data_IF_953585608092
#
_entry.id   IF_953585608092
#
_cell.length_a   1.000
_cell.length_b   1.000
_cell.length_c   1.000
_cell.angle_alpha   90.00
_cell.angle_beta   90.00
_cell.angle_gamma   90.00
#
_symmetry.space_group_name_H-M   'P 1'
#
loop_
_entity.id
_entity.type
_entity.pdbx_description
1 polymer ?
#
# COMPACT_ATOMS: atom_id res chain seq x y z
N UNK A 1 -24.80 -63.55 26.57
CA UNK A 1 -23.31 -62.93 27.79
C UNK A 1 -23.68 -61.53 27.47
N UNK A 2 -23.93 -60.98 28.32
CA UNK A 2 -23.27 -59.49 28.86
C UNK A 2 -21.63 -59.23 28.71
N UNK A 3 -21.61 -58.01 28.04
CA UNK A 3 -20.31 -57.17 27.82
C UNK A 3 -20.35 -56.05 27.44
N UNK A 4 -21.23 -55.04 28.83
CA UNK A 4 -21.03 -53.61 28.86
C UNK A 4 -19.43 -53.19 28.41
N UNK A 5 -19.12 -52.40 27.44
CA UNK A 5 -17.88 -51.41 27.21
C UNK A 5 -18.35 -50.04 27.78
N UNK A 6 -17.92 -49.93 29.49
CA UNK A 6 -17.92 -48.16 30.29
C UNK A 6 -17.29 -47.67 29.60
N UNK A 7 -17.35 -46.23 28.90
CA UNK A 7 -16.53 -45.12 28.58
C UNK A 7 -17.07 -43.63 29.63
N UNK A 8 -17.08 -43.84 30.88
CA UNK A 8 -17.63 -42.59 31.65
C UNK A 8 -16.61 -42.66 32.70
N UNK A 9 -15.29 -42.41 32.02
CA UNK A 9 -14.26 -41.89 32.88
C UNK A 9 -13.42 -40.83 31.79
N UNK A 10 -13.81 -39.58 31.23
CA UNK A 10 -13.05 -38.51 30.83
C UNK A 10 -13.20 -37.35 30.74
N UNK A 11 -15.01 -37.15 30.50
CA UNK A 11 -15.08 -35.51 30.53
C UNK A 11 -14.78 -34.47 31.46
N UNK A 12 -14.44 -35.00 32.83
CA UNK A 12 -13.79 -33.68 33.17
C UNK A 12 -11.86 -33.55 33.13
N UNK A 13 -11.20 -34.40 32.30
CA UNK A 13 -9.91 -34.21 32.25
C UNK A 13 -9.97 -33.64 30.64
N UNK A 14 -11.20 -33.55 29.48
CA UNK A 14 -11.16 -33.27 28.44
C UNK A 14 -11.48 -31.48 28.63
N UNK A 15 -12.57 -31.37 29.80
CA UNK A 15 -12.54 -29.45 30.12
C UNK A 15 -11.92 -29.07 30.69
N UNK A 16 -11.17 -29.90 31.80
CA UNK A 16 -9.90 -29.28 32.30
C UNK A 16 -8.48 -29.15 31.01
N UNK A 17 -8.30 -29.89 30.45
CA UNK A 17 -7.51 -29.28 29.49
C UNK A 17 -7.55 -28.11 28.41
N UNK A 18 -9.48 -28.13 27.76
CA UNK A 18 -9.55 -26.86 27.46
C UNK A 18 -9.76 -25.79 28.46
N UNK A 19 -9.93 -25.48 29.16
CA UNK A 19 -9.73 -24.50 30.48
C UNK A 19 -7.92 -24.09 30.54
N UNK A 20 -7.38 -25.02 30.61
CA UNK A 20 -5.95 -24.90 30.86
C UNK A 20 -5.34 -24.46 29.40
N UNK A 21 -5.84 -24.94 28.31
CA UNK A 21 -5.44 -24.11 27.16
C UNK A 21 -6.06 -22.65 26.79
N UNK A 22 -7.29 -22.65 27.50
CA UNK A 22 -7.81 -21.04 27.33
C UNK A 22 -7.47 -20.03 28.14
N UNK A 23 -6.88 -20.21 29.49
CA UNK A 23 -6.02 -19.81 30.97
C UNK A 23 -4.72 -20.20 30.24
N UNK A 24 -3.80 -20.68 29.23
CA UNK A 24 -2.57 -20.44 28.29
C UNK A 24 -2.71 -19.53 27.40
N UNK A 25 -3.56 -19.09 26.72
CA UNK A 25 -4.15 -18.14 25.71
C UNK A 25 -3.89 -16.69 25.98
N UNK A 26 -4.83 -16.74 26.98
CA UNK A 26 -5.24 -15.31 28.09
C UNK A 26 -4.08 -14.98 28.81
N UNK A 27 -3.02 -15.76 29.27
CA UNK A 27 -1.76 -15.36 29.97
C UNK A 27 -0.62 -14.63 28.97
N UNK A 28 -0.77 -15.19 27.66
CA UNK A 28 0.07 -14.75 26.86
C UNK A 28 -0.24 -13.93 26.20
N UNK A 29 -1.88 -13.51 25.86
CA UNK A 29 -2.31 -12.26 25.72
C UNK A 29 -2.14 -10.94 26.25
N UNK A 30 -2.19 -11.37 27.95
CA UNK A 30 -1.88 -10.36 28.75
C UNK A 30 -0.49 -10.41 28.69
N UNK A 31 0.37 -10.83 28.39
CA UNK A 31 2.06 -10.62 28.75
C UNK A 31 2.04 -9.86 27.22
N UNK A 32 1.45 -10.14 25.87
CA UNK A 32 1.65 -9.31 24.77
C UNK A 32 1.17 -7.86 25.51
N UNK A 33 0.07 -7.66 25.94
CA UNK A 33 -0.41 -6.44 25.90
C UNK A 33 0.08 -5.70 26.72
N UNK A 34 1.14 -6.24 28.05
CA UNK A 34 2.26 -5.47 28.75
C UNK A 34 3.40 -5.21 28.47
N UNK A 35 4.23 -6.14 27.04
CA UNK A 35 4.99 -6.01 26.35
C UNK A 35 4.51 -4.55 25.44
N UNK A 36 3.55 -4.32 24.76
CA UNK A 36 3.25 -3.38 23.99
C UNK A 36 3.27 -2.09 24.85
N UNK A 37 2.65 -2.06 26.01
CA UNK A 37 2.33 -0.80 26.65
C UNK A 37 3.81 -0.01 27.63
N UNK A 38 4.89 -1.29 27.79
CA UNK A 38 5.96 -1.05 28.54
C UNK A 38 7.12 -0.04 27.57
N UNK A 39 6.38 0.51 26.01
CA UNK A 39 7.19 0.59 24.81
C UNK A 39 7.04 2.12 25.08
N UNK A 40 5.70 2.53 25.94
CA UNK A 40 5.08 3.91 25.49
C UNK A 40 5.81 4.82 26.96
N UNK A 41 6.37 4.50 28.16
CA UNK A 41 6.29 4.60 29.19
C UNK A 41 7.74 5.82 29.46
N UNK A 42 8.46 5.76 28.52
CA UNK A 42 9.94 6.26 28.88
C UNK A 42 9.93 7.82 27.24
N UNK A 43 8.94 8.32 27.25
CA UNK A 43 9.23 9.29 26.34
C UNK A 43 8.79 10.64 27.46
N UNK A 44 9.61 11.34 27.94
CA UNK A 44 9.47 12.50 29.09
C UNK A 44 8.93 13.28 28.57
N UNK A 45 7.32 13.43 28.44
CA UNK A 45 6.47 14.78 27.82
C UNK A 45 6.89 16.11 28.62
N UNK A 46 8.24 16.27 27.14
CA UNK A 46 8.08 17.93 27.86
C UNK A 46 7.36 18.93 28.03
N UNK A 47 7.42 19.70 29.12
CA UNK A 47 6.43 20.60 29.92
C UNK A 47 5.87 21.40 28.76
N UNK A 48 4.65 21.26 28.35
CA UNK A 48 4.37 22.04 27.28
C UNK A 48 4.42 23.64 27.94
N UNK A 49 3.83 23.70 28.97
CA UNK A 49 3.90 25.22 30.38
C UNK A 49 5.22 26.18 29.64
N UNK A 50 6.21 25.49 29.22
CA UNK A 50 7.51 26.45 29.29
C UNK A 50 7.57 27.02 27.74
N UNK A 51 6.83 26.92 26.24
CA UNK A 51 6.44 27.23 25.23
C UNK A 51 5.77 28.22 24.89
N UNK A 52 5.00 28.98 25.55
CA UNK A 52 4.13 29.86 25.06
C UNK A 52 4.39 31.23 25.90
N UNK A 53 5.64 31.78 26.38
CA UNK A 53 6.21 33.20 27.06
C UNK A 53 7.02 33.68 26.13
N UNK A 54 7.28 33.49 25.09
CA UNK A 54 8.16 34.20 23.91
C UNK A 54 7.28 34.97 22.85
N UNK A 55 6.70 35.83 23.12
CA UNK A 55 6.58 36.48 22.11
C UNK A 55 7.28 36.04 20.49
N UNK A 56 6.54 35.64 19.39
CA UNK A 56 7.13 35.47 18.13
C UNK A 56 7.87 36.95 18.22
N UNK A 57 9.54 36.78 18.08
CA UNK A 57 10.10 38.13 17.51
C UNK A 57 9.50 38.28 15.89
N UNK A 58 9.06 40.15 15.39
CA UNK A 58 8.91 40.11 14.51
C UNK A 58 9.66 39.94 13.41
N UNK A 59 11.11 39.19 13.82
CA UNK A 59 12.21 39.15 12.60
C UNK A 59 12.08 37.39 12.10
N UNK A 60 11.39 36.63 12.90
CA UNK A 60 11.31 35.15 12.50
C UNK A 60 10.13 35.25 11.89
N UNK A 61 8.66 36.09 12.29
CA UNK A 61 7.27 36.21 11.59
C UNK A 61 7.90 36.44 10.30
N UNK A 62 8.16 37.26 9.98
CA UNK A 62 8.93 37.84 8.64
C UNK A 62 9.89 37.29 7.87
N UNK A 63 10.55 36.28 8.70
CA UNK A 63 11.26 35.55 7.84
C UNK A 63 10.34 33.86 6.97
N UNK A 64 9.73 33.41 8.09
CA UNK A 64 8.60 32.49 7.70
C UNK A 64 7.74 32.95 7.08
N UNK A 65 7.33 33.68 6.75
CA UNK A 65 6.26 34.88 5.16
C UNK A 65 6.92 34.84 4.69
N UNK A 66 8.07 34.97 4.35
CA UNK A 66 8.80 34.88 3.11
C UNK A 66 9.02 33.63 2.66
N UNK A 67 9.86 32.86 3.35
CA UNK A 67 9.52 31.84 2.90
C UNK A 67 8.51 30.62 3.02
N UNK A 68 7.27 30.78 3.08
CA UNK A 68 6.00 30.71 2.65
C UNK A 68 5.86 31.00 1.21
N UNK A 69 6.27 32.38 1.05
CA UNK A 69 5.56 33.46 -0.09
C UNK A 69 6.69 32.70 -1.16
N UNK A 70 7.84 32.38 -0.75
CA UNK A 70 8.66 31.70 -1.91
C UNK A 70 8.47 30.43 -2.07
N UNK A 71 8.08 29.65 -1.26
CA UNK A 71 7.19 28.31 -1.45
C UNK A 71 6.01 28.75 -2.40
N UNK A 72 5.20 29.24 -2.00
CA UNK A 72 4.28 29.61 -3.14
C UNK A 72 4.33 30.34 -4.56
N UNK A 73 5.28 30.61 -4.56
CA UNK A 73 6.27 31.00 -6.05
C UNK A 73 7.13 30.19 -6.21
N UNK A 74 7.47 29.72 -5.69
CA UNK A 74 7.96 28.00 -6.41
C UNK A 74 7.18 27.12 -7.10
N UNK A 75 6.23 27.19 -5.89
CA UNK A 75 4.95 26.10 -6.66
C UNK A 75 3.83 26.59 -7.84
N UNK A 76 4.27 27.87 -7.61
CA UNK A 76 3.45 28.24 -9.39
C UNK A 76 4.18 28.61 -10.65
N UNK A 77 5.96 28.70 -10.16
CA UNK A 77 6.98 28.29 -11.21
C UNK A 77 7.43 26.70 -11.08
N UNK A 78 6.21 26.06 -11.60
CA UNK A 78 6.32 24.33 -11.96
C UNK A 78 7.82 23.85 -12.69
N UNK A 79 8.74 25.00 -13.31
CA UNK A 79 10.07 24.83 -13.89
C UNK A 79 10.66 24.19 -13.06
N UNK A 80 10.51 24.89 -11.34
CA UNK A 80 11.57 24.31 -11.10
C UNK A 80 11.86 23.52 -9.96
N UNK A 81 10.96 22.73 -9.91
CA UNK A 81 10.82 20.67 -9.42
C UNK A 81 11.70 20.11 -10.08
N UNK A 82 12.73 19.12 -9.38
CA UNK A 82 13.52 18.39 -9.67
C UNK A 82 12.99 16.79 -10.17
N UNK A 83 11.52 17.01 -10.55
CA UNK A 83 11.67 15.44 -11.54
C UNK A 83 11.57 15.85 -12.17
N UNK A 84 12.10 14.72 -12.70
CA UNK A 84 12.97 14.73 -14.18
C UNK A 84 11.64 14.34 -15.24
N UNK A 85 11.64 15.11 -16.25
CA UNK A 85 10.84 15.28 -17.35
C UNK A 85 10.48 13.74 -17.65
N UNK A 86 11.75 12.55 -17.58
CA UNK A 86 11.46 11.26 -17.37
C UNK A 86 10.23 10.78 -16.63
N UNK A 87 10.66 11.38 -15.17
CA UNK A 87 9.58 10.69 -14.12
C UNK A 87 8.29 11.52 -14.40
N UNK A 88 8.13 12.48 -14.45
CA UNK A 88 6.41 13.23 -15.11
C UNK A 88 5.86 12.23 -16.79
N UNK A 89 7.09 11.82 -17.30
CA UNK A 89 6.09 11.12 -18.82
C UNK A 89 5.78 9.41 -18.43
N UNK A 90 6.46 8.89 -17.23
CA UNK A 90 6.58 7.56 -16.81
C UNK A 90 5.14 7.85 -16.00
N UNK A 91 4.54 8.85 -14.77
CA UNK A 91 3.75 9.37 -14.09
C UNK A 91 2.38 9.17 -15.47
N UNK A 92 2.53 9.82 -16.43
CA UNK A 92 1.36 10.28 -17.06
C UNK A 92 0.77 9.07 -18.44
N UNK A 93 1.67 8.08 -18.39
CA UNK A 93 1.58 6.91 -19.09
C UNK A 93 0.34 5.93 -18.63
N UNK A 94 -0.61 5.73 -19.76
CA UNK A 94 -1.77 5.19 -19.47
C UNK A 94 -1.56 3.63 -18.65
N UNK A 95 -1.10 3.16 -18.90
CA UNK A 95 -1.20 1.86 -18.26
C UNK A 95 -0.48 1.62 -17.03
N UNK A 96 0.47 2.96 -16.61
CA UNK A 96 0.95 2.87 -15.11
C UNK A 96 0.52 4.52 -14.55
N UNK A 97 0.05 4.87 -15.11
CA UNK A 97 -0.86 6.15 -14.26
C UNK A 97 -1.00 5.65 -13.02
N UNK A 98 -0.73 6.32 -11.72
CA UNK A 98 -1.25 6.02 -10.01
C UNK A 98 -2.75 6.57 -10.42
N UNK A 99 -3.57 5.76 -9.38
CA UNK A 99 -4.33 6.28 -9.12
C UNK A 99 -4.71 7.59 -7.84
N UNK A 100 -5.67 8.63 -8.07
CA UNK A 100 -5.51 9.51 -7.21
C UNK A 100 -6.99 9.75 -6.46
N UNK A 101 -7.35 9.87 -5.99
CA UNK A 101 -8.12 10.11 -4.59
C UNK A 101 -8.42 11.38 -3.66
N UNK A 102 -8.71 12.30 -4.75
CA UNK A 102 -8.72 13.61 -4.57
C UNK A 102 -9.28 14.00 -2.90
N UNK A 103 -10.51 13.74 -2.85
CA UNK A 103 -10.93 13.57 -1.47
C UNK A 103 -9.89 12.94 -0.17
N UNK A 104 -9.24 12.07 -0.32
CA UNK A 104 -8.72 11.31 0.94
C UNK A 104 -6.88 12.19 0.81
N UNK A 105 -6.63 13.21 -0.04
CA UNK A 105 -5.55 13.47 -1.08
C UNK A 105 -4.60 12.54 -0.99
N UNK A 106 -4.85 11.27 -1.32
CA UNK A 106 -4.32 9.99 -1.49
C UNK A 106 -3.73 9.92 -3.04
N UNK A 107 -2.45 9.74 -3.10
CA UNK A 107 -1.64 8.96 -4.77
C UNK A 107 -1.45 7.32 -4.22
N UNK A 108 -2.17 6.97 -5.00
CA UNK A 108 -2.28 5.23 -4.87
C UNK A 108 -1.40 4.54 -6.12
N UNK A 109 0.51 4.44 -6.19
CA UNK A 109 0.96 3.85 -7.03
C UNK A 109 0.40 2.16 -7.22
N UNK A 110 -0.12 1.38 -8.11
CA UNK A 110 -1.13 0.19 -7.85
C UNK A 110 0.08 -0.51 -9.09
N UNK A 111 0.46 -1.60 -8.84
CA UNK A 111 1.56 -2.46 -9.58
C UNK A 111 0.90 -3.75 -9.97
N UNK A 112 1.59 -4.35 -11.17
CA UNK A 112 0.66 -5.68 -11.41
C UNK A 112 1.14 -6.87 -10.53
N UNK A 113 -0.26 -7.95 -10.15
CA UNK A 113 -0.14 -8.51 -9.10
C UNK A 113 0.57 -8.55 -7.56
N UNK A 114 0.30 -7.19 -7.24
CA UNK A 114 0.25 -6.77 -6.17
C UNK A 114 -0.98 -6.46 -5.63
N UNK A 115 -2.18 -7.35 -5.94
CA UNK A 115 -3.96 -7.08 -5.99
C UNK A 115 -4.32 -5.93 -6.47
N UNK A 116 -3.62 -5.26 -7.77
CA UNK A 116 -3.90 -3.73 -8.52
C UNK A 116 -5.43 -4.07 -8.62
N UNK A 117 -6.58 -5.32 -8.78
CA UNK A 117 -7.48 -5.65 -9.29
C UNK A 117 -8.97 -5.00 -7.77
N UNK A 118 -8.43 -5.53 -6.88
CA UNK A 118 -8.87 -5.89 -5.39
C UNK A 118 -8.69 -4.09 -5.12
N UNK A 119 -7.60 -3.37 -5.20
CA UNK A 119 -7.32 -1.99 -5.05
C UNK A 119 -8.52 -1.37 -5.70
N UNK A 120 -8.31 -1.38 -6.75
CA UNK A 120 -8.80 -0.67 -8.27
C UNK A 120 -10.52 -0.74 -7.81
N UNK A 121 -11.03 -1.73 -7.41
CA UNK A 121 -12.46 -2.19 -7.19
C UNK A 121 -13.00 -1.39 -5.80
N UNK A 122 -11.56 -1.60 -4.85
CA UNK A 122 -11.61 -0.54 -3.55
C UNK A 122 -12.34 1.34 -3.94
N UNK A 123 -11.06 1.52 -4.42
CA UNK A 123 -11.11 3.05 -4.98
C UNK A 123 -12.66 3.36 -5.53
N UNK A 124 -13.31 2.57 -6.59
CA UNK A 124 -13.84 2.60 -7.23
C UNK A 124 -15.40 2.50 -6.31
N UNK A 125 -15.45 1.78 -5.34
CA UNK A 125 -16.76 1.97 -3.60
C UNK A 125 -16.45 3.05 -3.63
N UNK A 126 -14.93 3.36 -2.76
CA UNK A 126 -15.04 4.46 -1.74
C UNK A 126 -15.53 5.93 -2.77
N UNK A 127 -15.40 5.77 -4.00
CA UNK A 127 -15.37 6.91 -4.99
C UNK A 127 -17.10 6.98 -4.89
N UNK A 128 -17.51 6.11 -4.88
CA UNK A 128 -19.44 5.84 -5.16
C UNK A 128 -19.39 5.25 -7.02
N UNK A 129 -18.39 5.02 -7.30
CA UNK A 129 -18.17 4.49 -8.93
C UNK A 129 -18.70 3.12 -8.86
N UNK A 130 -20.16 2.85 -9.77
CA UNK A 130 -20.72 1.80 -10.24
C UNK A 130 -20.19 1.21 -11.14
N UNK A 131 -18.86 0.49 -11.61
CA UNK A 131 -18.37 0.17 -12.87
C UNK A 131 -17.47 -1.47 -12.95
N UNK A 132 -18.20 -1.97 -13.73
CA UNK A 132 -17.92 -3.46 -13.21
C UNK A 132 -16.59 -3.64 -14.46
N UNK A 133 -16.24 -2.62 -15.20
CA UNK A 133 -14.73 -2.87 -15.71
C UNK A 133 -13.51 -2.68 -15.26
N UNK A 134 -12.97 -3.24 -14.53
CA UNK A 134 -11.89 -2.69 -13.51
C UNK A 134 -10.71 -2.38 -14.17
N UNK A 135 -10.32 -3.37 -15.09
CA UNK A 135 -9.27 -2.92 -16.18
C UNK A 135 -9.46 -2.06 -17.31
N UNK A 136 -10.59 -1.85 -17.48
CA UNK A 136 -11.03 -0.65 -18.59
C UNK A 136 -9.96 0.63 -18.43
N UNK A 137 -9.62 1.21 -19.24
CA UNK A 137 -9.41 2.46 -19.52
C UNK A 137 -10.29 3.32 -19.10
N UNK A 138 -11.60 3.32 -19.29
CA UNK A 138 -12.97 4.23 -18.57
C UNK A 138 -13.35 3.83 -17.34
N UNK A 139 -12.56 3.40 -16.75
CA UNK A 139 -13.26 2.19 -15.07
C UNK A 139 -13.72 3.72 -14.26
N UNK A 140 -13.57 4.30 -14.92
CA UNK A 140 -14.01 5.82 -13.75
C UNK A 140 -12.92 5.99 -12.75
N UNK A 141 -11.89 5.54 -12.76
CA UNK A 141 -10.80 6.27 -11.45
C UNK A 141 -9.80 7.46 -11.90
N UNK A 142 -10.07 8.03 -11.44
CA UNK A 142 -9.29 9.71 -11.96
C UNK A 142 -7.69 9.00 -11.28
N UNK A 143 -6.42 9.09 -11.93
CA UNK A 143 -5.40 9.21 -12.73
C UNK A 143 -4.47 9.96 -12.17
N UNK A 144 -3.18 10.29 -12.30
CA UNK A 144 -2.22 11.21 -12.10
C UNK A 144 -2.54 11.82 -13.94
N UNK A 145 -2.83 10.95 -15.08
CA UNK A 145 -2.47 11.59 -16.31
C UNK A 145 -3.82 12.61 -16.27
N UNK A 146 -4.78 12.28 -15.84
CA UNK A 146 -5.98 13.42 -15.77
C UNK A 146 -5.48 14.70 -15.27
N UNK A 147 -4.28 15.15 -14.77
CA UNK A 147 -3.95 16.46 -13.84
C UNK A 147 -2.95 16.87 -14.97
N UNK A 148 -2.90 18.38 -14.90
CA UNK A 148 -1.47 19.25 -15.94
C UNK A 148 -0.05 18.60 -15.08
N UNK A 149 0.80 18.90 -15.65
CA UNK A 149 2.36 19.06 -15.35
C UNK A 149 2.24 19.48 -13.90
N UNK A 150 1.60 20.39 -13.57
CA UNK A 150 2.12 21.51 -12.67
C UNK A 150 1.46 21.11 -11.62
N UNK A 151 0.46 20.36 -11.69
CA UNK A 151 -0.85 19.85 -10.79
C UNK A 151 -0.06 18.81 -10.13
N UNK A 152 0.32 18.02 -10.99
CA UNK A 152 1.08 17.27 -10.11
C UNK A 152 2.60 16.98 -9.78
N UNK A 153 3.26 18.21 -10.01
CA UNK A 153 3.75 18.28 -9.43
C UNK A 153 3.60 18.65 -8.08
N UNK A 154 2.67 19.48 -7.62
CA UNK A 154 2.12 19.86 -6.63
C UNK A 154 1.58 18.75 -5.47
N UNK A 155 0.90 17.95 -6.50
CA UNK A 155 0.50 16.61 -5.78
C UNK A 155 1.42 15.68 -4.69
N UNK A 156 2.64 15.60 -5.69
CA UNK A 156 3.97 15.14 -5.46
C UNK A 156 4.68 15.40 -4.53
N UNK A 157 5.20 16.79 -4.32
CA UNK A 157 5.57 17.50 -3.10
C UNK A 157 5.39 17.77 -2.03
N UNK A 158 4.17 18.06 -1.86
CA UNK A 158 3.05 18.60 -0.96
C UNK A 158 2.95 17.15 0.22
N UNK A 159 3.77 17.69 1.12
CA UNK A 159 3.67 16.41 2.00
C UNK A 159 1.91 15.94 3.06
N UNK A 160 1.49 16.91 2.59
CA UNK A 160 -0.37 16.79 3.11
C UNK A 160 -0.76 15.47 1.78
N UNK A 161 -0.32 14.75 0.73
CA UNK A 161 -0.35 13.70 0.40
C UNK A 161 -0.25 12.57 0.81
N UNK A 162 -0.76 11.70 1.05
CA UNK A 162 -0.45 10.58 1.11
C UNK A 162 0.16 9.83 0.13
N UNK A 163 1.42 8.96 -0.59
CA UNK A 163 2.04 8.39 -1.71
C UNK A 163 1.85 7.24 -0.80
N UNK A 164 0.96 5.99 -1.82
CA UNK A 164 0.98 4.60 -1.19
C UNK A 164 1.01 3.11 -2.19
N UNK A 165 1.88 2.47 -1.93
CA UNK A 165 2.37 1.60 -3.06
C UNK A 165 1.79 0.27 -1.74
N UNK A 166 1.21 -0.91 -2.99
CA UNK A 166 1.53 -2.50 -1.78
C UNK A 166 2.56 -3.09 -2.93
N UNK A 167 3.35 -3.66 -2.27
CA UNK A 167 4.57 -4.75 -2.51
C UNK A 167 4.11 -6.11 -2.19
N UNK A 168 4.36 -7.10 -2.74
CA UNK A 168 4.24 -8.54 -2.48
C UNK A 168 5.94 -9.38 -2.76
N UNK A 169 5.95 -10.30 -1.94
CA UNK A 169 7.06 -10.76 -2.09
C UNK A 169 7.57 -10.91 -4.01
N UNK A 170 8.69 -10.98 -3.91
CA UNK A 170 9.41 -10.87 -5.72
C UNK A 170 9.36 -12.28 -6.26
N UNK A 171 9.78 -13.49 -5.48
CA UNK A 171 9.64 -14.33 -6.40
C UNK A 171 7.65 -14.93 -6.62
N UNK A 172 7.25 -14.52 -5.37
CA UNK A 172 5.69 -14.74 -5.83
C UNK A 172 4.72 -13.91 -6.37
N UNK A 173 5.26 -12.69 -7.21
CA UNK A 173 4.85 -11.85 -7.72
C UNK A 173 5.36 -12.15 -9.05
N UNK A 174 6.59 -12.96 -8.93
CA UNK A 174 7.11 -13.64 -10.46
C UNK A 174 6.44 -14.62 -11.14
N UNK A 175 6.04 -15.95 -9.74
CA UNK A 175 5.17 -16.94 -9.87
C UNK A 175 4.04 -16.60 -10.51
N UNK A 176 3.16 -15.40 -10.21
CA UNK A 176 1.96 -15.23 -10.12
C UNK A 176 1.77 -14.42 -11.94
N UNK A 177 2.97 -13.54 -12.11
CA UNK A 177 3.13 -13.25 -13.47
C UNK A 177 2.85 -14.13 -14.76
N UNK A 178 3.30 -15.12 -14.26
CA UNK A 178 3.91 -16.17 -14.95
C UNK A 178 2.81 -17.04 -15.16
N UNK A 179 2.03 -17.42 -14.22
CA UNK A 179 1.11 -18.21 -14.52
C UNK A 179 -0.19 -17.52 -15.05
N UNK A 180 -0.49 -16.39 -15.03
CA UNK A 180 -1.53 -15.10 -15.29
C UNK A 180 -1.10 -15.18 -16.80
N UNK A 181 0.29 -15.20 -17.40
CA UNK A 181 0.42 -14.42 -18.90
C UNK A 181 1.45 -15.58 -19.51
N UNK A 182 1.90 -16.20 -18.90
CA UNK A 182 3.03 -17.31 -19.95
C UNK A 182 2.34 -18.58 -19.58
N UNK A 183 1.57 -19.03 -18.57
CA UNK A 183 1.11 -20.44 -18.51
C UNK A 183 -0.23 -20.57 -19.31
N UNK A 184 -0.93 -19.18 -18.74
CA UNK A 184 -2.64 -19.65 -19.25
C UNK A 184 -2.71 -19.07 -20.27
N UNK A 185 -2.06 -17.65 -21.03
CA UNK A 185 -2.80 -16.69 -22.09
C UNK A 185 -1.84 -17.29 -22.82
N UNK A 186 -1.37 -17.76 -23.59
CA UNK A 186 -0.20 -18.45 -24.53
C UNK A 186 0.76 -16.57 -25.43
N UNK A 187 1.12 -15.97 -24.31
CA UNK A 187 1.81 -14.88 -24.54
C UNK A 187 3.03 -15.04 -25.10
N UNK A 188 3.57 -16.24 -24.52
CA UNK A 188 4.95 -16.88 -24.65
C UNK A 188 4.95 -17.34 -26.38
N UNK A 189 4.04 -17.23 -26.60
CA UNK A 189 3.60 -17.58 -28.78
C UNK A 189 3.61 -16.19 -29.22
N UNK A 190 3.17 -15.17 -28.50
CA UNK A 190 2.89 -13.72 -29.34
C UNK A 190 4.25 -13.22 -28.75
N UNK A 191 4.99 -13.42 -27.61
CA UNK A 191 6.76 -12.90 -27.51
C UNK A 191 7.70 -13.45 -28.17
N UNK A 192 7.70 -15.30 -27.90
CA UNK A 192 9.19 -16.09 -28.17
C UNK A 192 8.44 -17.06 -29.17
N UNK A 193 7.29 -16.80 -29.80
CA UNK A 193 7.02 -17.90 -30.90
C UNK A 193 6.96 -18.98 -30.15
N UNK A 194 7.27 -19.46 -28.90
CA UNK A 194 6.78 -20.83 -28.34
C UNK A 194 5.32 -21.12 -28.48
N UNK A 195 4.83 -21.88 -29.05
CA UNK A 195 4.29 -23.03 -29.09
C UNK A 195 3.65 -24.20 -28.61
N UNK A 196 3.98 -23.84 -27.57
CA UNK A 196 4.06 -24.86 -26.47
C UNK A 196 3.86 -23.91 -25.08
N UNK A 197 3.52 -24.69 -23.91
CA UNK A 197 3.84 -24.58 -22.05
C UNK A 197 5.01 -24.74 -22.04
N UNK A 198 5.43 -22.93 -21.69
CA UNK A 198 6.61 -23.10 -21.15
C UNK A 198 6.56 -23.28 -19.92
N UNK A 199 7.67 -24.04 -18.77
CA UNK A 199 7.78 -24.37 -17.58
C UNK A 199 8.16 -23.06 -17.11
N UNK A 200 8.09 -22.92 -15.47
CA UNK A 200 8.20 -21.98 -14.48
C UNK A 200 9.79 -21.60 -14.84
N UNK A 201 10.33 -22.84 -14.64
CA UNK A 201 12.25 -22.51 -14.96
C UNK A 201 12.60 -22.24 -16.58
N UNK A 202 11.80 -22.50 -17.92
CA UNK A 202 12.04 -22.60 -18.54
C UNK A 202 12.10 -20.57 -19.09
N UNK A 203 10.71 -20.27 -18.20
CA UNK A 203 10.45 -18.91 -18.24
C UNK A 203 11.00 -18.09 -17.93
N UNK A 204 12.06 -18.16 -16.49
CA UNK A 204 13.11 -17.62 -16.08
C UNK A 204 14.17 -17.52 -16.75
N UNK A 205 14.40 -18.40 -17.82
CA UNK A 205 15.76 -18.92 -18.58
C UNK A 205 15.89 -17.74 -19.52
N UNK A 206 14.22 -18.01 -20.28
CA UNK A 206 13.92 -16.84 -20.94
C UNK A 206 14.10 -15.43 -20.54
N UNK A 207 13.16 -15.32 -19.42
CA UNK A 207 13.42 -13.46 -18.70
C UNK A 207 15.08 -13.47 -17.88
N UNK A 208 15.86 -13.79 -18.20
CA UNK A 208 17.64 -13.67 -17.70
C UNK A 208 18.12 -13.15 -18.65
N UNK A 209 17.78 -13.80 -20.15
CA UNK A 209 17.80 -13.39 -21.72
C UNK A 209 17.40 -12.11 -21.73
N UNK A 210 16.83 -11.06 -21.94
CA UNK A 210 16.19 -10.15 -22.35
C UNK A 210 16.52 -9.02 -21.20
#
# INVERSE_FOLDING_TARGET
>A
MMGNCDLTTDSNRFAKLVLMSVTIAMCFFFLLTKVVLQKQNNVKLFPWSQLSSTQPDTKIRSKKQNEEMLLKQREDNCRDYRISKQAIYRLKEYWSSPIVVPKYKLIFFWNEKSACTYWKKLFQFIQGINNTEVHNHRNGLTTLKSFDTCEIIKMMYNESWVKAVFVREPRERLLSSYLDKAHHQHIMYQLCRVNRTVTFYEFLEIIKTL
#
